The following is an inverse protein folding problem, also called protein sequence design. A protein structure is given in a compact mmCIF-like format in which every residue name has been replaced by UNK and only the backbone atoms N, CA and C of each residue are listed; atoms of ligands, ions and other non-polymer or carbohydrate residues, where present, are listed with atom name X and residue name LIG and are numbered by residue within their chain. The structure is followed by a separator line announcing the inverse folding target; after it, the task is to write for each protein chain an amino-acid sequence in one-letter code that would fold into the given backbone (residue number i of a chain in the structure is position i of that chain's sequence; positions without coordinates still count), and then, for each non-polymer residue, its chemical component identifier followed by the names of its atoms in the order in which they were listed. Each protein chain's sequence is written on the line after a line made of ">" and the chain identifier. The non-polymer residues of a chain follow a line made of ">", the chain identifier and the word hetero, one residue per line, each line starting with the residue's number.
data_IF_589217973351
#
_entry.id   IF_589217973351
#
_cell.length_a   1.000
_cell.length_b   1.000
_cell.length_c   1.000
_cell.angle_alpha   90.00
_cell.angle_beta   90.00
_cell.angle_gamma   90.00
#
_symmetry.space_group_name_H-M   'P 1'
#
loop_
_entity.id
_entity.type
_entity.pdbx_description
1 polymer ?
#
# COMPACT_ATOMS: atom_id res chain seq x y z
N UNK A 1 -28.57 13.95 -1.84
CA UNK A 1 -27.51 14.98 -2.17
C UNK A 1 -26.17 15.35 -1.66
N UNK A 2 -25.11 14.92 -2.49
CA UNK A 2 -23.81 14.21 -1.63
C UNK A 2 -22.80 15.38 -0.59
N UNK A 3 -22.68 14.48 0.26
CA UNK A 3 -21.81 15.19 0.71
C UNK A 3 -20.47 15.77 0.27
N UNK A 4 -19.87 14.38 -0.52
CA UNK A 4 -18.80 14.26 -1.35
C UNK A 4 -18.62 15.38 -2.24
N UNK A 5 -19.76 15.90 -3.07
CA UNK A 5 -20.12 17.17 -4.02
C UNK A 5 -20.05 18.30 -3.48
N UNK A 6 -20.37 18.29 -1.81
CA UNK A 6 -20.01 19.66 -1.26
C UNK A 6 -19.11 19.45 -0.66
N UNK A 7 -17.63 19.17 -0.59
CA UNK A 7 -16.56 18.93 -0.23
C UNK A 7 -15.62 18.93 -1.57
N UNK A 8 -16.12 18.59 -2.74
CA UNK A 8 -15.88 18.91 -3.93
C UNK A 8 -15.60 20.44 -4.38
N UNK A 9 -16.77 21.04 -4.01
CA UNK A 9 -17.18 22.42 -4.45
C UNK A 9 -16.46 23.08 -3.47
N UNK A 10 -16.26 22.94 -2.49
CA UNK A 10 -15.13 23.76 -0.93
C UNK A 10 -13.85 23.62 -1.56
N UNK A 11 -13.19 22.99 -2.18
CA UNK A 11 -11.92 22.17 -2.49
C UNK A 11 -11.57 23.29 -3.77
N UNK A 12 -12.86 23.59 -4.74
CA UNK A 12 -12.57 24.05 -6.14
C UNK A 12 -12.52 25.08 -5.50
N UNK A 13 -13.70 26.20 -5.09
CA UNK A 13 -13.43 27.59 -4.33
C UNK A 13 -12.52 27.99 -3.97
N UNK A 14 -11.84 27.14 -2.93
CA UNK A 14 -10.87 28.04 -2.34
C UNK A 14 -9.12 27.34 -3.14
N UNK A 15 -9.11 26.76 -3.71
CA UNK A 15 -7.94 27.12 -4.94
C UNK A 15 -8.20 28.08 -6.06
N UNK A 16 -9.05 29.24 -6.18
CA UNK A 16 -9.18 29.65 -7.33
C UNK A 16 -9.15 31.25 -6.28
N UNK A 17 -8.96 30.90 -5.14
CA UNK A 17 -8.95 32.41 -4.52
C UNK A 17 -8.08 32.79 -3.83
N UNK A 18 -6.77 31.52 -3.58
CA UNK A 18 -5.44 32.33 -3.00
C UNK A 18 -4.29 32.02 -3.85
N UNK A 19 -4.19 33.79 -4.02
CA UNK A 19 -2.67 33.86 -4.85
C UNK A 19 -1.53 34.85 -4.15
N UNK A 20 -1.61 34.80 -2.89
CA UNK A 20 -0.81 35.42 -2.62
C UNK A 20 0.41 35.02 -1.27
N UNK A 21 0.40 33.43 -1.05
CA UNK A 21 1.65 32.72 -0.05
C UNK A 21 1.48 31.30 -0.76
N UNK A 22 2.70 30.83 -0.96
CA UNK A 22 3.31 29.49 -1.23
C UNK A 22 3.03 28.65 -0.68
N UNK A 23 3.47 29.11 0.57
CA UNK A 23 3.24 27.96 2.06
C UNK A 23 2.46 27.59 2.65
N UNK A 24 0.84 28.79 2.38
CA UNK A 24 -0.23 28.37 2.47
C UNK A 24 -0.92 27.13 1.19
N UNK A 25 -0.53 27.76 0.04
CA UNK A 25 -1.02 26.69 -0.60
C UNK A 25 -0.47 24.89 -0.31
N UNK A 26 0.69 24.69 0.14
CA UNK A 26 0.91 23.39 0.12
C UNK A 26 0.37 23.01 1.65
N UNK A 27 0.11 23.96 2.70
CA UNK A 27 -0.51 23.32 3.48
C UNK A 27 -2.16 22.95 3.54
N UNK A 28 -2.59 23.75 2.46
CA UNK A 28 -4.05 23.44 1.97
C UNK A 28 -4.39 22.37 1.21
N UNK A 29 -3.09 22.14 0.35
CA UNK A 29 -3.26 20.83 -0.17
C UNK A 29 -3.14 19.73 0.28
N UNK A 30 -2.00 19.20 1.59
CA UNK A 30 -2.38 18.79 2.28
C UNK A 30 -3.63 18.32 3.70
N UNK A 31 -4.07 19.19 3.58
CA UNK A 31 -5.25 19.41 4.71
C UNK A 31 -6.39 18.89 3.58
N UNK A 32 -6.41 18.83 2.68
CA UNK A 32 -7.34 18.47 1.66
C UNK A 32 -7.15 17.04 1.28
N UNK A 33 -5.77 16.67 1.06
CA UNK A 33 -5.67 15.22 0.93
C UNK A 33 -5.86 14.65 2.57
N UNK A 34 -5.45 14.92 3.59
CA UNK A 34 -5.89 14.49 4.69
C UNK A 34 -7.10 14.52 4.81
N UNK A 35 -8.45 15.41 4.09
CA UNK A 35 -9.76 15.05 4.67
C UNK A 35 -10.53 14.15 3.53
N UNK A 36 -9.57 14.04 2.05
CA UNK A 36 -10.08 12.66 1.37
C UNK A 36 -9.30 11.87 1.74
N UNK A 37 -8.66 11.57 2.60
CA UNK A 37 -8.47 10.13 3.42
C UNK A 37 -8.93 9.74 4.05
N UNK A 38 -9.63 10.95 4.89
CA UNK A 38 -10.89 10.62 6.16
C UNK A 38 -11.71 9.99 5.49
N UNK A 39 -12.31 10.71 4.90
CA UNK A 39 -13.66 10.66 3.84
C UNK A 39 -13.95 9.31 3.00
N UNK A 40 -12.74 9.50 2.62
CA UNK A 40 -12.29 7.63 1.83
C UNK A 40 -12.36 6.69 3.09
N UNK A 41 -11.49 6.47 4.37
CA UNK A 41 -11.77 5.62 5.14
C UNK A 41 -13.22 5.32 5.61
N UNK A 42 -14.02 5.96 5.62
CA UNK A 42 -15.40 6.13 6.13
C UNK A 42 -16.44 5.82 5.27
N UNK A 43 -16.09 5.86 3.69
CA UNK A 43 -16.69 5.27 3.01
C UNK A 43 -16.21 4.24 2.88
N UNK A 44 -15.21 3.58 2.86
CA UNK A 44 -14.95 2.21 3.21
C UNK A 44 -15.65 1.19 4.30
N UNK A 45 -15.37 1.71 5.45
CA UNK A 45 -16.13 1.12 6.25
C UNK A 45 -18.11 1.00 6.39
N UNK A 46 -18.49 2.27 5.52
CA UNK A 46 -20.10 1.87 5.19
C UNK A 46 -19.93 1.49 4.18
N UNK A 47 -19.07 0.76 2.96
CA UNK A 47 -19.08 -0.19 2.20
C UNK A 47 -18.91 -1.55 2.73
N UNK A 48 -17.93 -1.51 3.74
CA UNK A 48 -18.26 -2.82 4.16
C UNK A 48 -19.22 -3.64 5.37
N UNK A 49 -19.95 -2.23 5.55
CA UNK A 49 -21.09 -2.80 6.90
C UNK A 49 -22.58 -2.80 5.75
N UNK A 50 -22.51 -2.41 4.31
CA UNK A 50 -23.47 -2.72 3.77
C UNK A 50 -23.55 -4.24 3.07
N UNK A 51 -21.97 -4.76 2.69
CA UNK A 51 -21.80 -5.76 2.43
C UNK A 51 -22.06 -6.80 3.09
N UNK A 52 -21.56 -7.00 4.76
CA UNK A 52 -21.98 -7.09 6.16
C UNK A 52 -23.84 -7.44 6.25
N UNK A 53 -24.39 -6.40 5.82
CA UNK A 53 -26.01 -6.05 5.82
C UNK A 53 -26.82 -7.09 4.29
N UNK A 54 -25.83 -7.35 3.58
CA UNK A 54 -26.48 -7.68 2.40
C UNK A 54 -26.33 -9.32 2.65
N UNK A 55 -25.18 -10.01 3.41
CA UNK A 55 -25.27 -11.26 4.09
C UNK A 55 -26.38 -11.71 5.10
N UNK A 56 -25.66 -10.76 5.71
CA UNK A 56 -27.19 -10.80 6.57
C UNK A 56 -28.30 -10.93 6.07
N UNK A 57 -28.78 -10.59 5.29
CA UNK A 57 -30.36 -10.58 5.14
C UNK A 57 -30.30 -11.71 4.06
N UNK A 58 -29.47 -12.18 3.41
CA UNK A 58 -29.45 -13.11 2.11
C UNK A 58 -29.77 -14.45 3.43
N UNK A 59 -28.84 -14.35 4.53
CA UNK A 59 -29.12 -15.42 5.57
C UNK A 59 -30.57 -16.06 5.70
N UNK A 60 -31.10 -14.35 6.71
CA UNK A 60 -32.40 -14.55 7.08
C UNK A 60 -33.57 -15.22 6.06
N UNK A 61 -33.08 -14.45 4.61
CA UNK A 61 -34.50 -15.44 3.33
C UNK A 61 -34.53 -16.67 3.58
N UNK A 62 -33.01 -17.52 3.56
CA UNK A 62 -32.87 -18.78 3.61
C UNK A 62 -33.18 -19.42 4.48
N UNK A 63 -33.15 -18.53 5.64
CA UNK A 63 -33.54 -19.09 7.14
C UNK A 63 -35.23 -19.40 7.75
N UNK A 64 -36.17 -18.40 6.38
CA UNK A 64 -37.20 -17.83 6.34
C UNK A 64 -37.67 -18.92 5.18
N UNK A 65 -37.37 -19.06 4.52
CA UNK A 65 -37.47 -19.95 3.52
C UNK A 65 -37.70 -21.55 4.23
N UNK A 66 -36.99 -22.12 5.00
CA UNK A 66 -36.55 -23.58 5.64
C UNK A 66 -37.92 -23.87 6.64
N UNK A 67 -38.13 -21.96 7.50
CA UNK A 67 -39.36 -22.45 8.04
C UNK A 67 -40.55 -22.04 7.71
N UNK A 68 -40.97 -21.71 6.37
CA UNK A 68 -41.94 -22.04 5.66
C UNK A 68 -42.47 -22.97 5.50
N UNK A 69 -41.06 -23.79 4.57
CA UNK A 69 -41.45 -25.35 4.16
C UNK A 69 -41.51 -26.01 5.32
N UNK A 70 -40.76 -26.12 6.52
CA UNK A 70 -41.03 -26.60 7.69
C UNK A 70 -43.11 -26.81 8.15
N UNK A 71 -43.74 -25.17 8.34
CA UNK A 71 -44.88 -25.06 8.21
C UNK A 71 -45.90 -25.60 7.13
N UNK A 72 -45.32 -25.73 5.74
CA UNK A 72 -46.07 -25.90 4.61
C UNK A 72 -45.78 -27.53 4.77
N UNK A 73 -44.91 -28.50 5.33
CA UNK A 73 -45.28 -29.76 5.24
C UNK A 73 -46.12 -29.90 6.97
N UNK A 74 -46.26 -28.79 7.58
CA UNK A 74 -47.51 -28.79 9.10
C UNK A 74 -48.38 -29.45 8.62
N UNK A 75 -49.21 -28.10 8.18
CA UNK A 75 -50.62 -28.12 6.81
C UNK A 75 -50.71 -29.05 6.13
N UNK A 76 -49.93 -29.79 5.46
CA UNK A 76 -50.44 -31.00 4.71
C UNK A 76 -50.72 -32.25 5.46
N UNK A 77 -49.61 -32.37 6.96
CA UNK A 77 -50.13 -33.30 8.03
C UNK A 77 -51.37 -33.07 8.04
N UNK A 78 -51.97 -32.09 8.48
CA UNK A 78 -52.88 -31.64 9.29
C UNK A 78 -54.37 -31.29 8.70
N UNK A 79 -54.23 -31.11 7.30
CA UNK A 79 -55.51 -30.65 6.49
C UNK A 79 -56.93 -31.51 6.94
N UNK A 80 -56.05 -33.00 6.56
CA UNK A 80 -57.47 -34.03 6.58
C UNK A 80 -58.05 -34.15 8.12
N UNK A 81 -57.28 -33.90 8.85
CA UNK A 81 -57.55 -34.17 11.04
C UNK A 81 -58.15 -32.40 11.36
N UNK A 82 -57.95 -30.96 10.95
CA UNK A 82 -58.00 -29.78 11.67
C UNK A 82 -57.76 -28.90 9.96
N UNK A 83 -58.76 -28.49 9.76
CA UNK A 83 -58.60 -27.69 9.20
C UNK A 83 -58.19 -26.03 9.36
N UNK A 84 -58.49 -25.81 10.26
CA UNK A 84 -58.50 -24.88 11.47
C UNK A 84 -57.40 -24.48 11.68
N UNK A 85 -56.50 -25.64 11.72
CA UNK A 85 -54.92 -25.75 12.10
C UNK A 85 -54.03 -25.49 10.74
N UNK A 86 -54.96 -26.24 9.98
CA UNK A 86 -53.78 -25.70 8.85
C UNK A 86 -54.05 -24.61 7.98
N UNK A 87 -54.85 -24.14 8.18
CA UNK A 87 -55.64 -22.87 8.06
C UNK A 87 -54.23 -21.75 8.38
N UNK A 88 -53.69 -21.80 10.03
CA UNK A 88 -53.06 -21.13 10.80
C UNK A 88 -51.08 -21.16 10.19
N UNK A 89 -51.44 -22.48 9.57
CA UNK A 89 -49.93 -23.06 9.31
C UNK A 89 -49.55 -22.01 8.04
N UNK A 90 -50.79 -21.89 7.18
CA UNK A 90 -50.59 -21.16 5.75
C UNK A 90 -50.77 -19.59 6.18
N UNK A 91 -51.61 -19.17 7.09
CA UNK A 91 -51.27 -18.10 7.82
C UNK A 91 -49.45 -17.56 8.13
N UNK A 92 -49.04 -18.13 8.41
CA UNK A 92 -48.04 -18.34 9.24
C UNK A 92 -46.70 -18.11 7.97
N UNK A 93 -47.27 -19.39 6.78
CA UNK A 93 -46.36 -19.47 5.65
C UNK A 93 -46.46 -17.42 5.19
N UNK A 94 -47.49 -17.13 4.88
CA UNK A 94 -47.58 -15.79 4.16
C UNK A 94 -47.18 -14.87 4.97
N UNK A 95 -47.18 -15.00 6.32
CA UNK A 95 -46.49 -13.94 7.12
C UNK A 95 -44.78 -14.06 6.83
N UNK A 96 -44.54 -15.09 6.96
CA UNK A 96 -42.98 -15.25 6.39
C UNK A 96 -42.20 -15.11 5.00
N UNK A 97 -43.47 -15.40 3.88
CA UNK A 97 -43.56 -14.95 3.26
C UNK A 97 -43.11 -13.28 2.37
N UNK A 98 -43.70 -12.43 3.34
CA UNK A 98 -43.82 -10.98 3.50
C UNK A 98 -42.71 -10.57 3.82
N UNK A 99 -42.08 -11.19 5.34
CA UNK A 99 -41.00 -10.65 5.62
C UNK A 99 -39.50 -10.98 4.79
N UNK A 100 -39.82 -11.81 4.11
CA UNK A 100 -38.47 -12.43 3.14
C UNK A 100 -38.44 -11.12 2.38
N UNK A 101 -39.39 -11.19 1.39
CA UNK A 101 -39.66 -10.06 0.34
C UNK A 101 -39.44 -8.56 0.75
N UNK A 102 -39.67 -8.25 2.55
CA UNK A 102 -39.44 -7.03 2.24
C UNK A 102 -37.51 -7.22 2.88
N UNK A 103 -37.23 -8.16 2.82
CA UNK A 103 -35.60 -8.61 3.03
C UNK A 103 -35.38 -8.20 1.50
N UNK A 104 -36.18 -8.91 0.63
CA UNK A 104 -35.76 -8.79 -0.66
C UNK A 104 -35.80 -7.47 -0.96
N UNK A 105 -36.37 -6.20 -0.73
CA UNK A 105 -35.75 -5.04 -1.09
C UNK A 105 -35.38 -3.89 -0.21
N UNK A 106 -35.07 -4.23 1.06
CA UNK A 106 -33.55 -3.91 1.61
C UNK A 106 -32.36 -4.32 1.06
N UNK A 107 -31.87 -5.58 0.38
CA UNK A 107 -31.28 -6.21 0.04
C UNK A 107 -31.13 -5.08 -1.63
N UNK A 108 -31.69 -4.92 -2.36
CA UNK A 108 -31.92 -4.11 -3.63
C UNK A 108 -31.31 -2.88 -3.12
N UNK A 109 -31.93 -2.10 -2.01
CA UNK A 109 -31.78 -0.60 -2.07
C UNK A 109 -30.16 -1.00 -0.99
N UNK A 110 -29.70 -2.34 -0.61
CA UNK A 110 -28.30 -2.24 0.02
C UNK A 110 -27.13 -2.22 -1.46
N UNK A 111 -27.29 -2.65 -2.42
CA UNK A 111 -26.84 -3.12 -3.90
C UNK A 111 -26.78 -1.39 -4.39
N UNK A 112 -28.04 -0.63 -4.56
CA UNK A 112 -28.02 0.50 -5.14
C UNK A 112 -26.72 1.04 -4.40
N UNK A 113 -26.90 1.30 -2.83
CA UNK A 113 -26.08 2.64 -2.19
C UNK A 113 -24.62 1.87 -1.93
N UNK A 114 -24.21 0.58 -2.15
CA UNK A 114 -23.29 0.05 -2.72
C UNK A 114 -22.47 0.40 -3.73
N UNK A 115 -23.33 0.76 -5.32
CA UNK A 115 -22.44 0.85 -6.27
C UNK A 115 -22.45 2.32 -6.10
N UNK A 116 -23.49 3.22 -5.67
CA UNK A 116 -22.82 4.65 -5.10
C UNK A 116 -21.51 5.01 -4.30
N UNK A 117 -21.64 4.14 -3.26
CA UNK A 117 -20.42 4.19 -2.21
C UNK A 117 -19.40 3.54 -3.30
N UNK A 118 -19.21 2.69 -3.98
CA UNK A 118 -17.45 2.52 -5.03
C UNK A 118 -17.26 3.73 -5.91
N UNK A 119 -18.73 4.13 -6.59
CA UNK A 119 -18.36 5.80 -7.42
C UNK A 119 -17.91 6.61 -6.87
N UNK A 120 -18.58 7.05 -5.14
CA UNK A 120 -17.76 7.95 -4.84
C UNK A 120 -16.42 7.17 -3.82
N UNK A 121 -15.92 6.24 -3.60
CA UNK A 121 -14.52 5.89 -3.25
C UNK A 121 -13.80 6.17 -4.72
N UNK A 122 -14.56 5.84 -5.97
CA UNK A 122 -13.61 5.68 -7.09
C UNK A 122 -13.19 7.40 -7.42
N UNK A 123 -13.75 8.11 -7.30
CA UNK A 123 -13.89 10.08 -7.13
C UNK A 123 -13.14 9.77 -5.95
N UNK A 124 -12.85 9.55 -5.10
CA UNK A 124 -11.89 10.33 -3.69
C UNK A 124 -10.57 10.02 -4.19
N UNK A 125 -10.44 8.59 -4.61
CA UNK A 125 -9.33 8.39 -5.38
C UNK A 125 -8.51 8.92 -6.67
N UNK A 126 -9.38 9.46 -7.43
CA UNK A 126 -8.85 9.74 -8.50
C UNK A 126 -8.30 11.36 -8.38
N UNK A 127 -9.46 11.94 -7.42
CA UNK A 127 -9.11 13.26 -6.56
C UNK A 127 -7.57 12.96 -5.74
N UNK A 128 -7.42 12.48 -5.04
CA UNK A 128 -6.58 12.40 -4.25
C UNK A 128 -5.21 12.29 -5.13
N UNK A 129 -5.34 11.20 -5.80
CA UNK A 129 -3.82 11.31 -7.21
C UNK A 129 -3.74 12.89 -7.86
N UNK A 130 -4.78 13.51 -7.99
CA UNK A 130 -4.54 14.72 -9.24
C UNK A 130 -4.28 15.22 -8.04
N UNK A 131 -4.57 15.70 -6.67
CA UNK A 131 -3.96 16.68 -5.77
C UNK A 131 -2.81 16.34 -5.11
N UNK A 132 -1.70 14.98 -5.42
CA UNK A 132 -0.77 14.96 -5.29
C UNK A 132 0.32 15.20 -6.32
N UNK A 133 0.05 14.49 -7.36
CA UNK A 133 0.42 15.17 -8.60
C UNK A 133 1.07 16.86 -8.78
N UNK A 134 -0.26 16.97 -8.25
CA UNK A 134 0.02 18.94 -8.36
C UNK A 134 0.48 19.44 -6.99
N UNK A 135 0.96 18.81 -6.02
CA UNK A 135 1.61 18.62 -5.09
C UNK A 135 2.86 18.69 -5.38
N UNK A 136 3.23 17.59 -6.25
CA UNK A 136 4.82 17.47 -6.42
C UNK A 136 5.47 18.07 -7.59
N UNK A 137 4.38 19.08 -8.61
CA UNK A 137 5.47 19.25 -9.64
C UNK A 137 5.09 21.04 -8.82
N UNK A 138 4.06 21.02 -8.09
CA UNK A 138 4.60 22.68 -7.41
C UNK A 138 6.04 22.54 -6.19
N UNK A 139 6.31 21.47 -5.70
CA UNK A 139 7.31 21.28 -4.51
C UNK A 139 8.46 21.32 -5.55
N UNK A 140 8.25 20.65 -6.61
CA UNK A 140 9.22 20.53 -8.17
C UNK A 140 9.68 21.92 -8.20
N UNK A 141 8.95 22.64 -8.60
CA UNK A 141 9.05 24.28 -9.26
C UNK A 141 9.15 25.12 -7.87
N UNK A 142 8.92 24.86 -7.02
CA UNK A 142 9.83 25.82 -5.56
C UNK A 142 11.27 25.31 -5.60
N UNK A 143 11.53 23.73 -5.71
CA UNK A 143 12.86 23.75 -5.35
C UNK A 143 13.66 24.51 -6.30
N UNK A 144 13.11 24.47 -7.57
CA UNK A 144 13.55 24.93 -8.82
C UNK A 144 14.28 26.21 -8.35
N UNK A 145 12.61 27.68 -8.15
CA UNK A 145 12.96 29.05 -7.76
C UNK A 145 13.49 29.25 -6.86
N UNK A 146 13.96 28.77 -5.55
CA UNK A 146 14.90 28.66 -4.63
C UNK A 146 16.09 28.81 -5.11
N UNK A 147 16.45 27.50 -6.09
CA UNK A 147 17.66 26.95 -6.34
C UNK A 147 18.09 28.45 -7.23
N UNK A 148 16.80 28.84 -8.03
CA UNK A 148 17.37 29.77 -9.28
C UNK A 148 17.74 31.29 -8.68
N UNK A 149 17.16 31.75 -7.25
CA UNK A 149 17.24 32.41 -6.81
C UNK A 149 18.49 32.70 -5.85
N UNK A 150 18.65 31.53 -5.37
CA UNK A 150 20.04 31.39 -4.67
C UNK A 150 21.00 31.33 -6.08
N UNK A 151 20.99 31.24 -6.76
CA UNK A 151 22.01 31.54 -7.85
C UNK A 151 21.58 32.47 -8.22
N UNK A 152 21.02 33.81 -8.47
CA UNK A 152 20.43 34.75 -8.72
C UNK A 152 21.39 35.57 -8.14
N UNK A 153 20.97 35.80 -6.59
CA UNK A 153 21.38 35.98 -5.35
C UNK A 153 23.34 35.97 -5.23
N UNK A 154 23.79 34.58 -6.14
CA UNK A 154 24.96 33.91 -5.90
C UNK A 154 25.93 34.95 -6.93
N UNK A 155 25.16 35.50 -7.95
CA UNK A 155 25.58 36.13 -9.04
C UNK A 155 26.02 37.43 -8.79
N UNK A 156 25.37 38.59 -7.96
CA UNK A 156 25.81 39.59 -7.40
C UNK A 156 27.03 39.69 -6.29
N UNK A 157 27.58 38.60 -6.34
CA UNK A 157 28.58 38.64 -4.70
C UNK A 157 29.28 37.67 -4.92
N UNK A 158 28.91 36.28 -4.88
CA UNK A 158 29.37 35.11 -4.47
C UNK A 158 30.50 34.29 -5.54
N UNK A 159 30.19 34.52 -6.75
CA UNK A 159 31.40 33.81 -7.82
C UNK A 159 32.48 33.66 -6.88
N UNK A 160 33.12 34.62 -6.30
CA UNK A 160 34.34 34.00 -5.33
C UNK A 160 34.64 33.48 -4.11
N UNK A 161 33.06 33.27 -3.38
CA UNK A 161 32.77 32.73 -2.36
C UNK A 161 32.55 30.93 -2.30
N UNK A 162 31.93 30.78 -3.69
CA UNK A 162 31.62 29.83 -3.90
C UNK A 162 32.19 28.54 -4.40
N UNK A 163 33.41 29.46 -5.21
CA UNK A 163 34.54 28.25 -5.36
C UNK A 163 35.33 27.92 -3.85
N UNK A 164 35.09 29.37 -3.15
CA UNK A 164 36.58 28.88 -1.78
C UNK A 164 35.18 28.09 -0.86
N UNK A 165 33.72 27.79 -1.18
CA UNK A 165 33.04 27.13 0.16
C UNK A 165 33.13 25.68 -0.85
N UNK A 166 33.28 25.70 -1.94
CA UNK A 166 32.84 24.38 -3.15
C UNK A 166 34.52 23.80 -2.60
N UNK A 167 35.67 23.93 -2.84
CA UNK A 167 36.75 23.64 -1.82
C UNK A 167 37.14 23.27 -0.47
N UNK A 168 36.12 24.18 -0.05
CA UNK A 168 36.00 23.57 1.46
C UNK A 168 35.31 22.21 1.59
N UNK A 169 34.14 22.45 0.57
CA UNK A 169 33.23 20.79 0.70
C UNK A 169 33.57 19.75 0.25
N UNK A 170 34.44 19.57 -0.93
CA UNK A 170 35.16 18.82 -1.67
C UNK A 170 35.97 18.61 -0.55
N UNK A 171 36.70 19.02 0.23
CA UNK A 171 37.91 19.04 1.40
C UNK A 171 37.43 17.93 2.56
N UNK A 172 36.60 18.56 2.64
CA UNK A 172 35.20 17.75 3.62
C UNK A 172 34.54 16.41 3.11
N UNK A 173 34.10 16.62 2.04
CA UNK A 173 33.54 14.94 1.33
C UNK A 173 35.13 13.97 1.48
N UNK A 174 35.84 14.35 0.89
CA UNK A 174 37.08 13.64 0.80
C UNK A 174 37.66 13.35 2.11
N UNK A 175 37.06 14.24 3.15
CA UNK A 175 37.95 13.69 4.27
C UNK A 175 36.96 13.08 5.43
N UNK A 176 35.79 13.11 4.99
CA UNK A 176 34.45 12.12 5.27
C UNK A 176 34.67 10.47 4.58
N UNK A 177 34.61 10.78 3.26
CA UNK A 177 35.07 9.18 2.54
C UNK A 177 35.95 8.77 2.89
N UNK A 178 37.57 9.36 3.18
CA UNK A 178 38.50 8.91 4.14
C UNK A 178 37.84 8.42 5.08
N UNK A 179 37.04 8.42 6.20
CA UNK A 179 36.61 7.91 7.72
C UNK A 179 35.54 6.88 7.73
N UNK A 180 34.68 6.82 6.01
CA UNK A 180 33.60 5.94 5.67
C UNK A 180 34.37 4.59 4.96
N UNK A 181 35.61 5.26 4.52
CA UNK A 181 36.22 3.84 3.66
C UNK A 181 37.26 3.35 5.22
N UNK A 182 37.50 3.63 6.28
CA UNK A 182 37.20 2.93 7.36
C UNK A 182 36.66 2.87 8.18
N UNK A 183 35.86 3.14 8.33
CA UNK A 183 34.27 2.43 9.09
C UNK A 183 33.72 1.34 8.44
N UNK A 184 33.82 1.68 7.08
CA UNK A 184 33.16 0.12 6.12
C UNK A 184 33.93 -1.18 6.38
N UNK A 185 35.76 -0.74 6.26
CA UNK A 185 36.32 -1.29 6.67
C UNK A 185 36.33 -2.62 8.41
N UNK A 186 35.66 -1.82 8.95
CA UNK A 186 35.18 -2.07 10.80
C UNK A 186 33.81 -2.81 10.92
N UNK A 187 32.73 -3.19 9.89
CA UNK A 187 31.75 -3.39 10.00
C UNK A 187 30.92 -4.61 9.40
N UNK A 188 32.14 -5.21 8.18
CA UNK A 188 31.97 -6.40 7.32
C UNK A 188 33.20 -7.18 8.33
N UNK A 189 32.61 -8.00 9.25
CA UNK A 189 32.43 -9.59 10.21
C UNK A 189 30.63 -9.91 9.73
N UNK A 190 30.45 -10.64 8.80
CA UNK A 190 30.88 -12.22 8.63
C UNK A 190 30.02 -12.98 9.76
N UNK A 191 28.81 -12.78 9.78
CA UNK A 191 28.02 -14.54 9.82
C UNK A 191 28.19 -15.67 9.25
N UNK A 192 29.58 -15.96 9.11
CA UNK A 192 29.66 -16.80 8.25
C UNK A 192 29.70 -18.34 8.98
N UNK A 193 28.29 -19.60 8.66
CA UNK A 193 28.44 -20.64 9.10
C UNK A 193 29.88 -21.53 9.57
N UNK A 194 29.79 -21.51 11.09
CA UNK A 194 30.93 -22.13 11.21
C UNK A 194 31.31 -23.46 10.22
N UNK A 195 30.66 -23.90 10.11
CA UNK A 195 30.24 -25.66 9.64
C UNK A 195 31.09 -25.67 7.71
N UNK A 196 30.43 -23.93 7.49
CA UNK A 196 30.74 -23.80 6.36
C UNK A 196 32.65 -23.55 5.61
N UNK A 197 32.91 -22.42 7.02
CA UNK A 197 34.47 -22.02 6.94
C UNK A 197 34.86 -23.85 7.34
N UNK A 198 34.98 -24.80 7.75
CA UNK A 198 35.45 -25.82 8.34
C UNK A 198 35.63 -27.13 7.26
N UNK A 199 34.27 -27.12 6.10
CA UNK A 199 34.54 -27.49 4.85
C UNK A 199 35.26 -26.73 3.92
N UNK A 200 35.41 -25.38 3.92
CA UNK A 200 36.09 -24.78 2.90
C UNK A 200 37.64 -24.91 3.11
N UNK A 201 38.26 -24.84 4.07
CA UNK A 201 39.35 -25.14 4.79
C UNK A 201 39.83 -26.22 4.44
N UNK A 202 39.14 -27.71 4.94
CA UNK A 202 39.92 -28.74 4.80
C UNK A 202 39.50 -29.01 2.92
N UNK A 203 39.09 -28.17 2.32
CA UNK A 203 38.61 -28.23 0.80
C UNK A 203 40.13 -27.87 0.19
N UNK A 204 40.55 -26.67 0.85
CA UNK A 204 41.09 -25.57 0.24
C UNK A 204 42.62 -26.72 1.05
N UNK A 205 42.93 -27.18 1.56
CA UNK A 205 43.76 -27.61 2.41
C UNK A 205 44.41 -28.79 1.73
N UNK A 206 42.97 -29.81 1.20
CA UNK A 206 43.32 -30.87 -0.34
C UNK A 206 43.79 -30.33 -1.23
N UNK A 207 43.20 -29.70 -2.02
CA UNK A 207 43.91 -29.03 -2.88
C UNK A 207 45.10 -28.27 -3.20
N UNK A 208 45.34 -27.42 -1.89
CA UNK A 208 47.10 -26.98 -1.47
C UNK A 208 48.00 -28.26 -1.75
N UNK A 209 47.52 -29.13 -1.01
CA UNK A 209 48.27 -30.56 -1.16
C UNK A 209 48.32 -31.34 -2.33
N UNK A 210 47.18 -31.32 -2.86
CA UNK A 210 47.32 -32.04 -4.42
C UNK A 210 48.49 -30.85 -5.53
N UNK A 211 48.32 -29.64 -4.87
CA UNK A 211 48.79 -28.74 -5.90
C UNK A 211 50.91 -29.10 -5.48
N UNK A 212 50.56 -29.07 -4.26
CA UNK A 212 52.37 -29.29 -3.94
C UNK A 212 52.55 -30.62 -4.60
N UNK A 213 51.68 -31.39 -4.11
CA UNK A 213 52.20 -32.98 -4.68
C UNK A 213 52.66 -33.04 -6.43
N UNK A 214 51.70 -32.10 -7.17
CA UNK A 214 52.07 -31.91 -8.42
C UNK A 214 53.42 -31.05 -8.29
N UNK A 215 53.43 -30.30 -7.82
CA UNK A 215 55.04 -29.24 -7.96
C UNK A 215 55.65 -29.71 -7.68
N UNK A 216 56.00 -30.61 -6.44
CA UNK A 216 57.39 -32.12 -5.94
C UNK A 216 57.75 -33.03 -6.88
N UNK A 217 56.16 -33.28 -7.38
CA UNK A 217 56.73 -33.92 -8.64
C UNK A 217 57.19 -34.00 -10.14
N UNK A 218 57.04 -32.48 -10.33
CA UNK A 218 57.31 -31.53 -11.36
C UNK A 218 59.19 -31.54 -11.26
N UNK A 219 59.12 -31.13 -9.82
CA UNK A 219 61.07 -30.27 -9.36
C UNK A 219 61.73 -31.81 -9.46
N UNK A 220 61.40 -33.24 -9.10
CA UNK A 220 62.07 -34.06 -9.11
C UNK A 220 61.24 -34.97 -10.50
N UNK A 221 62.03 -34.80 -11.62
CA UNK A 221 63.20 -35.75 -12.23
C UNK A 221 63.94 -35.09 -12.20
N UNK A 222 65.04 -35.10 -11.49
CA UNK A 222 66.42 -35.12 -11.67
C UNK A 222 66.64 -36.16 -12.66
N UNK A 223 67.43 -35.70 -13.54
CA UNK A 223 68.90 -36.48 -14.22
C UNK A 223 68.62 -36.62 -15.72
N UNK A 224 69.61 -36.69 -16.20
CA UNK A 224 70.12 -37.26 -17.77
C UNK A 224 69.84 -35.90 -18.55
N UNK A 225 70.43 -35.39 -19.33
CA UNK A 225 71.85 -35.38 -19.74
C UNK A 225 72.58 -34.76 -20.95
N UNK A 226 74.06 -34.40 -20.44
CA UNK A 226 75.45 -34.20 -20.90
C UNK A 226 75.09 -32.21 -22.00
N UNK A 227 75.72 -31.63 -21.83
CA UNK A 227 77.56 -31.71 -22.15
C UNK A 227 77.89 -32.38 -23.29
N UNK A 228 77.99 -31.95 -24.49
CA UNK A 228 78.94 -31.43 -25.55
C UNK A 228 78.54 -31.37 -26.71
#
# INVERSE_FOLDING_TARGET
>A
MNTVKRLFISIKQQIENVAEDFEDHQAFINAAITELNEVGANTQIQLNKIRNDIVRYEKSIKDNQNESERWAQRARKIHTVDEAKALDCMKRINSIKSQSQQLTEQIDHCIETERQLLKDLDAINSKRSELKIRKDNLSSRENRTVTDQILVDSQHGVVTQADKILDRWENRVVSKEYKTHHIEQTQHQATTDPLEQEFEQQEETQQLKQMLDRLTKQDNPSDQTDID
#
